data_IF_926292685279
#
_entry.id   IF_926292685279
#
_cell.length_a   1.000
_cell.length_b   1.000
_cell.length_c   1.000
_cell.angle_alpha   90.00
_cell.angle_beta   90.00
_cell.angle_gamma   90.00
#
_symmetry.space_group_name_H-M   'P 1'
#
loop_
_entity.id
_entity.type
_entity.pdbx_description
1 polymer ?
#
# COMPACT_ATOMS: atom_id res chain seq x y z
N UNK A 1 -10.63 5.22 5.70
CA UNK A 1 -9.95 4.51 4.60
C UNK A 1 -8.58 4.20 4.98
N UNK A 2 -7.59 3.82 4.05
CA UNK A 2 -6.28 3.00 4.14
C UNK A 2 -5.47 4.15 3.08
N UNK A 3 -4.21 4.95 3.70
CA UNK A 3 -3.55 5.63 2.92
C UNK A 3 -2.07 4.33 2.83
N UNK A 4 -1.53 3.60 1.86
CA UNK A 4 -0.55 3.13 1.77
C UNK A 4 0.77 3.99 0.55
N UNK A 5 1.57 4.09 0.66
CA UNK A 5 2.74 5.19 -0.30
C UNK A 5 4.29 3.80 -0.59
N UNK A 6 4.29 3.56 -1.79
CA UNK A 6 5.90 3.34 -2.14
C UNK A 6 6.51 4.29 -2.87
N UNK A 7 7.55 4.75 -2.32
CA UNK A 7 8.51 5.50 -2.75
C UNK A 7 9.93 4.96 -3.09
N UNK A 8 10.40 5.15 -4.48
CA UNK A 8 11.60 4.44 -4.99
C UNK A 8 12.87 5.58 -4.48
N UNK A 9 14.02 5.02 -3.81
CA UNK A 9 15.35 5.74 -3.82
C UNK A 9 16.50 5.06 -4.34
N UNK A 10 17.46 5.93 -4.14
CA UNK A 10 18.42 5.34 -5.09
C UNK A 10 19.14 3.75 -5.05
N UNK A 11 18.79 4.05 -3.77
CA UNK A 11 19.42 2.49 -3.07
C UNK A 11 18.29 1.57 -2.26
N UNK A 12 17.39 1.61 -2.65
CA UNK A 12 15.98 1.02 -1.65
C UNK A 12 14.88 1.65 -2.03
N UNK A 13 14.15 1.30 -1.51
CA UNK A 13 12.48 1.83 -1.13
C UNK A 13 11.58 2.69 0.23
N UNK A 14 11.07 3.31 0.00
CA UNK A 14 10.58 3.55 1.45
C UNK A 14 9.17 3.44 1.52
N UNK A 15 8.32 2.27 1.99
CA UNK A 15 7.12 1.60 2.10
C UNK A 15 6.01 2.96 3.90
N UNK A 16 4.91 3.34 3.19
CA UNK A 16 4.54 4.10 4.57
C UNK A 16 3.06 3.77 4.45
N UNK A 17 2.73 3.39 5.55
CA UNK A 17 0.83 3.00 5.92
C UNK A 17 0.26 4.14 7.08
N UNK A 18 -0.62 4.18 6.63
CA UNK A 18 -1.42 4.85 7.98
C UNK A 18 -1.99 4.23 8.66
N UNK A 19 -2.38 4.33 10.39
CA UNK A 19 -2.48 3.29 11.42
C UNK A 19 -4.38 3.71 11.21
N UNK A 20 -4.71 4.70 10.72
CA UNK A 20 -6.06 5.09 11.02
C UNK A 20 -6.79 3.51 10.76
N UNK A 21 -8.20 3.83 11.33
CA UNK A 21 -9.17 2.60 11.21
C UNK A 21 -10.40 3.72 11.58
N UNK A 22 -11.25 3.77 10.98
CA UNK A 22 -12.63 3.76 10.96
C UNK A 22 -13.71 3.68 10.02
N UNK A 23 -15.21 3.79 10.77
CA UNK A 23 -16.00 2.64 10.64
C UNK A 23 -17.23 4.42 10.04
N UNK A 24 -17.99 3.83 9.41
CA UNK A 24 -19.22 4.99 8.88
C UNK A 24 -19.74 5.00 9.95
N UNK A 25 -19.91 6.17 10.63
CA UNK A 25 -20.53 6.50 11.82
C UNK A 25 -21.96 7.12 11.09
N UNK A 26 -23.34 7.85 11.74
CA UNK A 26 -24.71 7.53 11.74
C UNK A 26 -24.51 9.37 10.96
N UNK A 27 -23.23 10.48 10.91
CA UNK A 27 -22.66 11.36 10.08
C UNK A 27 -21.77 10.84 9.42
N UNK A 28 -22.01 11.01 8.13
CA UNK A 28 -20.88 10.77 7.15
C UNK A 28 -19.64 11.59 6.94
N UNK A 29 -20.11 12.87 7.72
CA UNK A 29 -18.91 13.74 7.81
C UNK A 29 -17.98 13.53 9.07
N UNK A 30 -18.60 12.54 10.16
CA UNK A 30 -17.77 12.41 11.33
C UNK A 30 -17.40 10.74 11.44
N UNK A 31 -16.71 10.65 10.94
CA UNK A 31 -16.73 8.92 10.84
C UNK A 31 -15.67 8.55 12.37
N UNK A 32 -16.13 7.68 12.92
CA UNK A 32 -15.97 7.04 14.09
C UNK A 32 -14.79 5.97 14.29
N UNK A 33 -13.87 6.78 15.03
CA UNK A 33 -12.33 5.91 15.22
C UNK A 33 -12.55 4.56 15.88
N UNK A 34 -12.10 4.24 15.38
CA UNK A 34 -11.94 2.30 15.80
C UNK A 34 -10.28 2.01 16.19
N UNK A 35 -9.59 2.04 16.07
CA UNK A 35 -7.81 2.07 15.90
C UNK A 35 -7.28 3.41 15.69
N UNK A 36 -6.23 4.31 15.98
CA UNK A 36 -5.02 4.82 15.34
C UNK A 36 -3.67 4.30 15.13
N UNK A 37 -3.57 3.31 15.42
CA UNK A 37 -2.38 2.22 15.22
C UNK A 37 -2.59 0.95 14.83
N UNK A 38 -3.27 0.99 13.54
CA UNK A 38 -3.78 -0.03 12.85
C UNK A 38 -2.92 -0.76 12.28
N UNK A 39 -2.51 -2.25 11.65
CA UNK A 39 -1.45 -2.59 11.13
C UNK A 39 -1.42 -2.77 9.60
N UNK A 40 -0.82 -2.00 9.26
CA UNK A 40 -1.60 -2.30 7.45
C UNK A 40 0.14 -2.72 6.51
N UNK A 41 0.75 -2.82 7.39
CA UNK A 41 2.19 -3.24 6.28
C UNK A 41 2.96 -4.46 6.85
N UNK A 42 3.09 -5.40 6.63
CA UNK A 42 3.63 -6.31 6.83
C UNK A 42 4.98 -6.51 5.38
N UNK A 43 6.00 -7.09 6.52
CA UNK A 43 7.62 -7.45 5.61
C UNK A 43 7.72 -8.65 5.62
N UNK A 44 8.81 -9.49 4.78
CA UNK A 44 9.38 -10.33 4.62
C UNK A 44 10.80 -10.10 4.48
N UNK A 45 11.48 -11.05 4.88
CA UNK A 45 12.98 -10.70 5.09
C UNK A 45 13.41 -11.20 3.78
N UNK A 46 13.34 -12.49 3.12
CA UNK A 46 13.76 -13.30 2.48
C UNK A 46 12.61 -13.62 1.34
N UNK A 47 12.42 -13.27 0.58
CA UNK A 47 12.99 -12.07 -0.40
C UNK A 47 12.50 -10.49 0.72
N UNK A 48 13.28 -9.58 0.42
CA UNK A 48 13.06 -8.33 1.00
C UNK A 48 11.97 -7.46 -0.19
N UNK A 49 11.43 -7.84 1.17
CA UNK A 49 9.74 -7.35 0.42
C UNK A 49 8.71 -7.26 1.55
N UNK A 50 7.43 -6.01 1.25
CA UNK A 50 6.64 -5.42 1.89
C UNK A 50 5.72 -6.18 1.51
N UNK A 51 4.38 -6.17 2.39
CA UNK A 51 2.75 -6.81 1.67
C UNK A 51 2.35 -5.20 2.59
N UNK A 52 2.23 -4.50 1.64
CA UNK A 52 0.43 -3.19 2.25
C UNK A 52 -0.73 -3.66 1.83
N UNK A 53 -1.52 -3.12 2.65
CA UNK A 53 -2.76 -3.70 2.20
C UNK A 53 -3.79 -2.35 3.03
N UNK A 54 -4.65 -2.45 2.20
CA UNK A 54 -5.61 -1.45 1.72
C UNK A 54 -7.08 -1.86 2.26
N UNK A 55 -8.17 -1.13 1.98
CA UNK A 55 -9.65 -1.22 2.04
C UNK A 55 -11.03 -0.64 2.16
N UNK A 56 -11.67 -0.88 2.31
CA UNK A 56 -12.76 0.35 2.20
C UNK A 56 -13.33 0.53 4.13
N UNK A 57 -14.21 1.14 4.10
CA UNK A 57 -14.36 1.24 5.92
C UNK A 57 -15.17 0.01 6.16
N UNK A 58 -14.91 -0.97 5.69
CA UNK A 58 -15.23 -1.94 6.04
C UNK A 58 -14.52 -3.12 6.04
N UNK A 59 -13.16 -3.26 5.96
CA UNK A 59 -11.73 -2.94 6.17
C UNK A 59 -11.42 -3.79 7.32
N UNK A 60 -11.39 -5.00 8.10
CA UNK A 60 -10.71 -5.11 9.12
C UNK A 60 -9.62 -6.06 8.97
N UNK A 61 -8.22 -4.73 9.11
CA UNK A 61 -6.76 -4.66 8.92
C UNK A 61 -6.01 -5.50 9.72
N UNK A 62 -6.67 -5.83 11.03
CA UNK A 62 -6.08 -6.88 12.41
C UNK A 62 -5.92 -8.07 11.42
N UNK A 63 -7.22 -8.61 10.86
CA UNK A 63 -7.74 -9.63 10.50
C UNK A 63 -6.71 -10.29 9.03
N UNK A 64 -6.74 -8.78 7.93
CA UNK A 64 -6.35 -9.26 7.31
C UNK A 64 -4.68 -9.02 7.46
N UNK A 65 -4.20 -8.45 8.37
CA UNK A 65 -3.23 -8.68 8.76
C UNK A 65 -2.46 -10.19 8.89
N UNK A 66 -3.56 -10.71 9.96
CA UNK A 66 -3.17 -12.12 10.68
C UNK A 66 -2.84 -13.00 9.38
N UNK A 67 -4.01 -12.32 8.39
CA UNK A 67 -4.06 -13.78 7.22
C UNK A 67 -2.71 -13.40 6.25
N UNK A 68 -1.95 -12.14 6.01
CA UNK A 68 -0.92 -11.68 5.36
C UNK A 68 0.02 -12.43 5.82
N UNK A 69 0.71 -12.81 7.45
CA UNK A 69 1.35 -13.19 8.39
C UNK A 69 1.18 -14.64 8.01
N UNK A 70 0.07 -15.51 7.92
CA UNK A 70 -0.31 -16.83 8.21
C UNK A 70 0.10 -17.19 6.48
N UNK A 71 -0.19 -16.67 5.44
CA UNK A 71 0.52 -16.73 3.83
C UNK A 71 2.02 -16.19 3.76
N UNK A 72 2.59 -15.26 4.78
CA UNK A 72 3.86 -15.12 4.79
C UNK A 72 4.98 -16.56 5.22
N UNK A 73 4.23 -16.74 6.38
CA UNK A 73 5.29 -17.70 6.99
C UNK A 73 4.96 -19.24 6.48
N UNK A 74 4.23 -19.29 5.75
CA UNK A 74 3.88 -20.56 4.65
C UNK A 74 4.67 -20.79 3.67
N UNK A 75 4.95 -19.69 2.87
CA UNK A 75 5.70 -19.16 1.99
C UNK A 75 7.50 -19.41 2.13
N UNK A 76 7.52 -19.04 3.40
CA UNK A 76 9.07 -19.12 3.55
C UNK A 76 10.28 -20.62 4.21
N UNK A 77 9.30 -21.73 4.01
CA UNK A 77 9.74 -22.75 3.82
C UNK A 77 9.56 -23.54 1.98
N UNK A 78 10.55 -24.28 1.68
CA UNK A 78 12.28 -24.07 1.91
C UNK A 78 12.64 -23.34 0.78
N UNK A 79 11.85 -22.69 0.04
CA UNK A 79 12.53 -21.71 -1.28
C UNK A 79 12.46 -20.32 -0.81
N UNK A 80 13.23 -19.85 -1.58
CA UNK A 80 13.10 -18.20 -1.16
C UNK A 80 12.27 -17.85 -2.34
N UNK A 81 10.99 -17.69 -1.98
CA UNK A 81 9.58 -17.09 -3.13
C UNK A 81 10.11 -16.12 -3.67
N UNK A 82 9.76 -16.03 -4.94
CA UNK A 82 9.90 -14.48 -5.53
C UNK A 82 8.82 -13.87 -4.96
N UNK A 83 8.76 -12.19 -5.19
CA UNK A 83 7.67 -11.30 -5.28
C UNK A 83 6.63 -11.59 -5.24
N UNK A 84 5.85 -12.10 -6.57
CA UNK A 84 5.26 -12.70 -7.51
C UNK A 84 4.60 -14.01 -6.58
N UNK A 85 5.13 -14.89 -6.32
CA UNK A 85 4.60 -16.26 -5.63
C UNK A 85 4.29 -15.86 -3.89
N UNK A 86 4.99 -14.60 -3.10
CA UNK A 86 4.30 -14.19 -2.42
C UNK A 86 2.75 -13.38 -2.31
N UNK A 87 2.47 -12.36 -3.66
CA UNK A 87 2.03 -12.07 -3.60
C UNK A 87 0.25 -12.58 -3.86
N UNK A 88 0.49 -14.00 -4.55
CA UNK A 88 -0.32 -14.97 -4.97
C UNK A 88 0.11 -15.62 -3.81
N UNK A 89 0.26 -15.91 -2.78
CA UNK A 89 0.21 -16.70 -1.61
C UNK A 89 -0.77 -15.67 -0.67
N UNK A 90 -0.20 -14.59 -0.63
CA UNK A 90 -1.48 -13.57 -0.06
C UNK A 90 -2.59 -13.43 -0.39
N UNK A 91 -2.92 -13.68 -1.63
CA UNK A 91 -3.91 -13.58 -3.07
C UNK A 91 -4.91 -14.97 -2.37
N UNK A 92 -4.70 -16.08 -2.47
CA UNK A 92 -4.80 -16.97 -2.16
C UNK A 92 -5.58 -16.94 -0.43
N UNK A 93 -5.13 -16.83 0.68
CA UNK A 93 -5.11 -17.12 1.78
C UNK A 93 -6.25 -16.06 1.99
N UNK A 94 -6.17 -14.78 1.34
CA UNK A 94 -7.53 -13.96 1.64
C UNK A 94 -8.37 -14.42 0.61
N UNK A 95 -8.06 -14.73 -0.54
CA UNK A 95 -9.71 -15.30 -1.00
C UNK A 95 -10.45 -16.39 -0.58
N UNK A 96 -9.53 -17.86 0.42
CA UNK A 96 -10.22 -18.50 0.76
C UNK A 96 -11.18 -18.24 2.06
N UNK A 97 -10.87 -17.21 2.93
CA UNK A 97 -10.85 -16.35 3.94
C UNK A 97 -12.17 -15.83 3.38
N UNK A 98 -12.12 -14.89 2.36
CA UNK A 98 -13.47 -14.30 1.84
C UNK A 98 -14.84 -15.12 1.75
N UNK A 99 -14.36 -16.23 1.26
CA UNK A 99 -15.78 -17.29 1.51
C UNK A 99 -16.01 -17.72 2.14
N UNK A 100 -15.46 -18.07 3.31
CA UNK A 100 -15.83 -18.40 4.61
C UNK A 100 -16.60 -17.22 5.73
N UNK A 101 -16.16 -16.06 5.15
CA UNK A 101 -16.69 -14.74 5.95
C UNK A 101 -18.11 -14.24 5.48
N UNK A 102 -18.11 -12.98 6.33
CA UNK A 102 -18.93 -11.77 5.09
C UNK A 102 -18.04 -11.42 4.36
N UNK A 103 -18.38 -11.55 2.63
CA UNK A 103 -17.42 -10.66 2.30
C UNK A 103 -16.89 -9.76 2.62
N UNK A 104 -17.63 -8.69 2.70
CA UNK A 104 -17.07 -7.02 3.06
C UNK A 104 -16.57 -6.56 3.56
N UNK A 105 -16.17 -7.50 4.64
CA UNK A 105 -15.25 -7.50 5.49
C UNK A 105 -13.45 -7.42 5.65
N UNK A 106 -13.26 -8.47 4.23
CA UNK A 106 -11.86 -8.73 3.74
C UNK A 106 -12.00 -7.97 2.25
N UNK A 107 -12.62 -7.15 2.09
CA UNK A 107 -12.52 -6.43 0.61
C UNK A 107 -11.10 -5.61 0.84
N UNK A 108 -10.49 -6.17 0.29
CA UNK A 108 -8.61 -5.68 0.33
C UNK A 108 -7.71 -5.70 -0.96
N UNK A 109 -7.49 -4.26 -1.14
CA UNK A 109 -6.36 -4.44 -2.19
C UNK A 109 -4.62 -4.87 -1.44
N UNK A 110 -4.47 -5.54 -2.00
CA UNK A 110 -2.83 -5.52 -1.72
C UNK A 110 -1.73 -4.74 -2.72
N UNK A 111 -1.01 -4.51 -2.09
CA UNK A 111 0.37 -4.16 -2.62
C UNK A 111 1.69 -4.38 -2.27
N UNK A 112 2.05 -5.53 -3.12
CA UNK A 112 3.38 -6.49 -2.74
C UNK A 112 4.48 -5.73 -3.39
N UNK A 113 5.78 -5.48 -2.53
CA UNK A 113 7.28 -4.80 -3.64
C UNK A 113 8.04 -5.47 -2.73
N UNK A 114 9.29 -5.71 -3.24
CA UNK A 114 10.31 -5.83 -2.95
C UNK A 114 11.24 -6.36 -3.85
N UNK A 115 12.37 -7.39 -3.65
CA UNK A 115 13.44 -7.57 -4.68
C UNK A 115 13.08 -9.16 -5.04
N UNK A 116 13.17 -9.54 -6.27
CA UNK A 116 12.98 -11.24 -6.56
C UNK A 116 14.52 -11.71 -6.06
N UNK A 117 15.47 -11.14 -6.04
CA UNK A 117 16.88 -11.82 -5.16
C UNK A 117 17.70 -10.51 -5.00
N UNK A 118 18.73 -10.75 -4.60
CA UNK A 118 19.77 -9.69 -4.00
C UNK A 118 20.69 -8.90 -5.04
N UNK A 119 20.57 -8.70 -6.05
CA UNK A 119 20.43 -7.69 -7.05
C UNK A 119 19.60 -7.43 -8.84
N UNK A 120 18.24 -7.98 -7.55
CA UNK A 120 17.16 -7.66 -8.37
C UNK A 120 16.56 -6.30 -8.68
N UNK A 121 16.10 -5.53 -9.87
CA UNK A 121 15.35 -4.67 -9.89
C UNK A 121 14.52 -4.98 -8.79
N UNK A 122 13.15 -3.51 -8.48
CA UNK A 122 12.40 -3.69 -7.76
C UNK A 122 11.21 -4.16 -8.67
N UNK A 123 10.08 -4.94 -8.01
CA UNK A 123 9.20 -6.06 -8.26
C UNK A 123 8.18 -5.23 -7.79
N UNK A 124 7.02 -5.03 -8.43
CA UNK A 124 5.84 -4.53 -7.56
C UNK A 124 4.28 -5.09 -8.23
N UNK A 125 3.64 -5.90 -7.31
CA UNK A 125 2.29 -6.47 -7.54
C UNK A 125 1.06 -5.90 -7.38
N UNK A 126 0.04 -5.62 -7.32
CA UNK A 126 -1.35 -5.23 -6.95
C UNK A 126 -1.73 -6.44 -6.99
N UNK A 127 -2.58 -6.66 -6.11
CA UNK A 127 -3.71 -7.79 -5.67
C UNK A 127 -5.40 -7.13 -5.16
N UNK A 128 -6.04 -7.28 -5.65
CA UNK A 128 -7.77 -7.18 -5.61
C UNK A 128 -7.99 -8.50 -4.87
N UNK A 129 -8.93 -8.53 -3.86
CA UNK A 129 -9.74 -9.38 -2.95
C UNK A 129 -10.90 -8.58 -2.55
N UNK A 130 -12.03 -9.48 -3.34
CA UNK A 130 -12.07 -9.97 -3.65
C UNK A 130 -11.83 -9.29 -5.16
N UNK A 131 -11.23 -10.39 -6.09
CA UNK A 131 -10.56 -10.77 -7.37
C UNK A 131 -11.69 -10.20 -8.32
N UNK A 132 -11.10 -9.21 -9.06
CA UNK A 132 -12.29 -8.08 -10.46
C UNK A 132 -12.38 -9.44 -11.38
N UNK A 133 -13.69 -9.24 -10.88
CA UNK A 133 -14.97 -10.40 -12.66
C UNK A 133 -13.82 -9.61 -13.56
N UNK A 134 -13.50 -10.34 -14.63
CA UNK A 134 -12.67 -10.43 -15.62
C UNK A 134 -13.54 -10.56 -16.85
N UNK A 135 -14.66 -11.00 -16.45
CA UNK A 135 -15.74 -11.80 -17.42
C UNK A 135 -15.47 -12.97 -18.25
N UNK A 136 -14.74 -13.67 -17.16
CA UNK A 136 -14.01 -14.71 -17.92
C UNK A 136 -14.33 -15.99 -17.22
N UNK A 137 -15.41 -15.91 -16.12
CA UNK A 137 -15.93 -16.80 -15.57
C UNK A 137 -15.10 -17.59 -14.77
N UNK A 138 -13.92 -16.84 -14.58
CA UNK A 138 -12.70 -17.80 -13.52
C UNK A 138 -12.76 -16.68 -12.29
N UNK A 139 -12.86 -16.82 -11.46
CA UNK A 139 -12.56 -15.22 -10.25
C UNK A 139 -10.98 -16.34 -9.71
N UNK A 140 -10.35 -15.87 -10.63
CA UNK A 140 -8.88 -15.99 -9.96
C UNK A 140 -8.09 -15.01 -9.64
N UNK A 141 -7.82 -15.04 -8.66
CA UNK A 141 -6.74 -13.64 -7.64
C UNK A 141 -5.30 -14.26 -8.76
N UNK A 142 -5.06 -13.16 -9.41
CA UNK A 142 -4.03 -13.04 -10.27
C UNK A 142 -3.17 -11.64 -9.61
N UNK A 143 -1.42 -11.58 -8.92
CA UNK A 143 -0.89 -10.60 -8.80
C UNK A 143 -1.23 -10.06 -10.47
N UNK A 144 -1.18 -8.76 -10.53
CA UNK A 144 -1.16 -7.88 -11.48
C UNK A 144 0.20 -7.15 -11.72
N UNK A 145 0.98 -7.32 -12.65
CA UNK A 145 2.59 -6.81 -12.13
C UNK A 145 2.20 -4.82 -12.07
N UNK A 146 3.33 -4.42 -11.79
CA UNK A 146 3.06 -2.85 -11.64
C UNK A 146 4.38 -2.64 -12.26
N UNK A 147 4.13 -1.44 -13.02
CA UNK A 147 5.72 -0.49 -13.43
C UNK A 147 6.73 0.02 -12.13
N UNK A 148 7.87 -0.83 -11.87
CA UNK A 148 8.40 -0.52 -10.75
C UNK A 148 9.10 0.81 -10.84
N UNK A 149 8.87 1.68 -11.71
CA UNK A 149 9.55 2.97 -12.49
C UNK A 149 8.62 4.39 -11.87
N UNK A 150 7.09 3.76 -11.59
CA UNK A 150 6.79 4.94 -11.05
C UNK A 150 6.46 4.73 -9.91
N UNK A 151 6.22 5.84 -8.75
CA UNK A 151 6.26 5.65 -7.52
C UNK A 151 4.89 5.11 -7.30
N UNK A 152 4.92 4.19 -6.60
CA UNK A 152 3.68 2.67 -6.53
C UNK A 152 3.20 3.48 -5.43
N UNK A 153 1.74 3.77 -5.87
CA UNK A 153 0.98 4.09 -3.88
C UNK A 153 -0.01 3.25 -4.24
N UNK A 154 -0.52 2.51 -3.03
CA UNK A 154 -1.39 1.38 -2.85
C UNK A 154 -2.45 1.93 -1.86
N UNK A 155 -3.73 2.28 -3.18
CA UNK A 155 -4.97 2.56 -3.04
C UNK A 155 -5.56 3.30 -1.54
N UNK A 156 -6.97 3.74 -1.54
CA UNK A 156 -7.43 3.49 -3.03
C UNK A 156 -6.93 4.98 -3.66
N UNK A 157 -6.27 5.00 -5.12
CA UNK A 157 -6.54 5.73 -6.02
C UNK A 157 -7.60 6.72 -6.19
N UNK A 158 -9.01 6.51 -5.88
CA UNK A 158 -10.15 6.39 -6.00
C UNK A 158 -10.57 7.54 -5.52
N UNK A 159 -9.85 8.02 -3.78
CA UNK A 159 -9.57 8.79 -3.01
C UNK A 159 -9.38 10.28 -3.22
N UNK A 160 -9.75 11.35 -3.29
CA UNK A 160 -9.45 12.76 -3.01
C UNK A 160 -7.89 12.70 -1.92
N UNK A 161 -8.01 12.33 -0.95
CA UNK A 161 -6.60 12.44 -0.34
C UNK A 161 -5.76 11.77 -1.03
N UNK A 162 -6.02 10.22 -1.64
CA UNK A 162 -4.99 9.88 -2.45
C UNK A 162 -3.92 10.01 -3.59
N UNK A 163 -5.02 10.95 -4.53
CA UNK A 163 -4.77 11.76 -5.36
C UNK A 163 -3.70 12.94 -5.22
N UNK A 164 -4.74 13.82 -3.75
CA UNK A 164 -3.66 15.03 -3.81
C UNK A 164 -2.76 14.34 -2.75
N UNK A 165 -2.44 13.55 -2.01
CA UNK A 165 -1.21 13.04 -1.40
C UNK A 165 0.29 13.02 -2.56
N UNK A 166 -0.44 12.18 -3.44
CA UNK A 166 0.69 11.90 -5.13
C UNK A 166 0.86 13.23 -5.92
N UNK A 167 0.35 14.37 -5.51
CA UNK A 167 0.39 15.12 -6.62
C UNK A 167 1.47 16.22 -5.63
N UNK A 168 1.51 16.08 -3.98
CA UNK A 168 2.42 16.60 -3.61
C UNK A 168 3.91 16.06 -3.34
N UNK A 169 4.37 14.82 -4.41
CA UNK A 169 5.28 14.64 -4.74
C UNK A 169 5.79 14.46 -6.08
N UNK A 170 5.48 15.47 -6.99
CA UNK A 170 5.27 15.31 -8.48
C UNK A 170 4.20 14.32 -9.22
N UNK A 171 3.70 13.16 -8.49
CA UNK A 171 3.47 11.93 -9.68
C UNK A 171 1.76 12.11 -9.76
N UNK A 172 2.46 12.07 -10.83
CA UNK A 172 0.64 11.97 -11.60
C UNK A 172 0.01 10.45 -11.85
N UNK A 173 -1.41 10.18 -11.16
CA UNK A 173 -1.35 9.39 -11.09
C UNK A 173 -2.67 8.94 -12.30
N UNK A 174 -1.99 8.11 -12.98
CA UNK A 174 -2.29 7.46 -14.52
C UNK A 174 -3.71 6.48 -14.46
N UNK A 175 -3.80 6.36 -13.02
CA UNK A 175 -4.77 4.92 -12.58
C UNK A 175 -6.31 6.00 -12.95
N UNK A 176 -6.30 6.78 -13.02
CA UNK A 176 -7.66 7.84 -12.70
C UNK A 176 -8.47 8.00 -14.10
N UNK A 177 -7.48 8.08 -15.01
CA UNK A 177 -7.53 8.09 -16.84
C UNK A 177 -8.27 7.36 -17.40
N UNK A 178 -9.39 6.97 -17.10
CA UNK A 178 -10.21 6.08 -18.02
C UNK A 178 -11.04 6.32 -18.67
N UNK A 179 -10.71 8.00 -19.44
CA UNK A 179 -11.81 8.35 -19.87
C UNK A 179 -11.27 9.73 -21.39
N UNK A 180 -10.22 10.23 -20.27
CA UNK A 180 -9.66 11.74 -20.92
C UNK A 180 -8.58 11.52 -22.25
N UNK A 181 -9.70 12.02 -23.41
CA UNK A 181 -8.60 12.94 -24.89
C UNK A 181 -7.21 13.36 -24.22
N UNK A 182 -6.57 13.62 -22.93
CA UNK A 182 -5.75 14.50 -22.62
C UNK A 182 -4.17 14.25 -23.25
N UNK A 183 -3.85 15.20 -24.02
CA UNK A 183 -2.24 15.06 -24.59
C UNK A 183 -1.51 15.23 -23.45
N UNK A 184 -0.71 14.01 -22.59
CA UNK A 184 0.27 14.38 -21.71
C UNK A 184 1.72 15.01 -22.11
N UNK A 185 1.23 16.29 -21.05
CA UNK A 185 2.86 16.79 -21.16
C UNK A 185 3.60 15.86 -20.05
N UNK A 186 4.97 15.59 -20.83
CA UNK A 186 5.68 15.02 -19.98
C UNK A 186 5.92 15.89 -18.47
N UNK A 187 5.21 15.12 -17.43
CA UNK A 187 5.43 15.83 -16.22
C UNK A 187 6.81 16.10 -15.61
N UNK A 188 6.72 16.73 -14.64
CA UNK A 188 8.12 16.75 -13.97
C UNK A 188 8.47 15.65 -13.17
N UNK A 189 9.62 15.23 -13.01
CA UNK A 189 10.09 14.08 -12.67
C UNK A 189 9.55 13.96 -11.02
N UNK A 190 9.48 12.48 -10.77
CA UNK A 190 9.26 12.43 -9.38
C UNK A 190 10.36 12.86 -8.40
N UNK A 191 9.45 14.17 -7.24
CA UNK A 191 10.05 15.01 -6.20
C UNK A 191 11.26 14.57 -5.96
N UNK A 192 11.21 13.41 -5.33
CA UNK A 192 12.68 12.66 -4.49
C UNK A 192 13.38 11.66 -5.27
N UNK A 193 12.91 11.75 -6.75
CA UNK A 193 14.31 10.91 -7.94
C UNK A 193 15.40 10.96 -7.43
N UNK A 194 16.32 9.73 -7.27
CA UNK A 194 17.59 9.35 -6.99
C UNK A 194 17.61 9.90 -5.26
N UNK A 195 17.54 9.98 -4.75
CA UNK A 195 17.53 10.27 -3.29
C UNK A 195 18.33 8.97 -2.80
N UNK A 196 18.86 8.64 -1.37
CA UNK A 196 19.17 7.44 -1.22
C UNK A 196 17.78 7.73 -0.13
N UNK A 197 17.61 6.40 1.15
CA UNK A 197 16.47 6.22 1.83
C UNK A 197 16.59 7.34 3.12
N UNK A 198 18.11 7.31 3.57
CA UNK A 198 18.90 8.06 4.35
C UNK A 198 18.17 9.67 4.21
N UNK A 199 18.27 10.33 2.82
CA UNK A 199 17.54 11.59 2.69
C UNK A 199 16.00 11.68 2.00
N UNK A 200 16.05 10.55 1.46
CA UNK A 200 14.09 10.81 1.46
C UNK A 200 13.54 10.33 2.20
N UNK A 201 13.78 9.26 3.44
CA UNK A 201 12.91 9.33 4.66
C UNK A 201 12.54 10.45 5.58
N UNK A 202 13.51 11.35 5.80
CA UNK A 202 13.13 12.71 6.65
C UNK A 202 12.43 13.49 5.45
N UNK A 203 12.64 13.50 4.10
CA UNK A 203 11.75 14.74 3.12
C UNK A 203 10.79 14.58 3.19
N UNK A 204 10.58 12.94 2.53
CA UNK A 204 9.30 12.21 2.41
C UNK A 204 8.12 12.41 3.85
N UNK A 205 8.68 12.57 4.72
CA UNK A 205 7.92 12.39 6.34
C UNK A 205 7.88 13.76 6.72
N UNK A 206 8.53 14.82 6.25
CA UNK A 206 7.79 16.34 6.65
C UNK A 206 7.17 16.59 5.75
N UNK A 207 7.37 16.04 4.42
CA UNK A 207 6.43 16.88 3.27
C UNK A 207 4.73 15.97 3.67
N UNK A 208 4.52 14.46 4.15
CA UNK A 208 3.60 14.30 4.38
C UNK A 208 2.85 15.01 5.79
N UNK A 209 3.59 15.38 6.94
CA UNK A 209 3.44 16.64 7.48
C UNK A 209 2.38 17.45 7.18
N UNK A 210 3.32 18.12 6.54
CA UNK A 210 2.72 19.55 6.11
C UNK A 210 1.57 19.34 4.85
N UNK A 211 1.53 18.66 4.44
CA UNK A 211 0.19 18.36 3.51
C UNK A 211 -1.34 18.02 4.69
N UNK A 212 -0.73 17.00 5.71
CA UNK A 212 -1.71 17.05 7.27
C UNK A 212 -2.08 18.41 7.86
N UNK A 213 -1.09 18.96 8.18
CA UNK A 213 -1.37 20.52 8.43
C UNK A 213 -2.58 21.60 7.55
N UNK A 214 -2.27 21.52 6.37
CA UNK A 214 -3.35 21.90 5.31
C UNK A 214 -4.49 21.00 5.26
N UNK A 215 -4.34 20.08 5.13
CA UNK A 215 -5.35 19.12 4.23
C UNK A 215 -6.31 18.29 5.71
N UNK A 216 -5.70 18.57 6.84
CA UNK A 216 -6.59 17.61 8.31
C UNK A 216 -7.81 17.20 8.09
N UNK A 217 -9.49 18.38 7.82
CA UNK A 217 -10.52 17.88 7.46
C UNK A 217 -10.53 17.20 6.22
N UNK A 218 -9.90 17.08 5.09
CA UNK A 218 -10.05 16.07 4.36
C UNK A 218 -9.97 14.53 4.46
N UNK A 219 -8.30 14.53 5.29
CA UNK A 219 -8.17 13.26 5.74
C UNK A 219 -9.21 12.36 6.72
N UNK A 220 -9.34 13.39 7.66
CA UNK A 220 -10.01 12.92 9.02
C UNK A 220 -11.67 12.70 8.22
N UNK A 221 -12.66 13.00 7.58
CA UNK A 221 -13.60 13.08 6.42
C UNK A 221 -13.18 11.33 5.83
N UNK A 222 -11.93 11.18 5.15
CA UNK A 222 -11.71 10.27 4.93
C UNK A 222 -11.34 9.14 5.63
N UNK A 223 -11.36 9.42 7.18
CA UNK A 223 -10.15 8.62 7.77
C UNK A 223 -9.01 7.76 7.37
N UNK A 224 -7.89 8.61 7.03
CA UNK A 224 -7.03 8.79 6.72
C UNK A 224 -5.91 9.48 8.08
N UNK A 225 -4.63 8.66 8.43
CA UNK A 225 -3.98 8.99 9.39
C UNK A 225 -3.54 8.48 10.51
N UNK A 226 -3.45 8.83 11.86
CA UNK A 226 -3.29 8.25 13.01
C UNK A 226 -1.42 7.66 13.02
N UNK A 227 -1.51 6.76 13.91
CA UNK A 227 -0.01 6.17 14.15
C UNK A 227 0.81 5.63 13.03
N UNK A 228 1.96 6.19 12.15
CA UNK A 228 2.25 5.80 10.77
C UNK A 228 2.61 4.43 10.79
N UNK A 229 3.04 3.21 10.09
CA UNK A 229 3.74 2.46 9.95
C UNK A 229 5.10 3.04 8.65
N UNK A 230 6.29 3.03 9.27
CA UNK A 230 7.73 3.59 7.71
C UNK A 230 8.33 2.32 7.71
N UNK A 231 8.80 1.47 6.83
CA UNK A 231 9.41 0.70 6.36
C UNK A 231 10.84 0.99 5.53
N UNK A 232 11.75 1.08 5.69
CA UNK A 232 13.34 1.28 4.72
C UNK A 232 13.71 -0.21 4.12
N UNK A 233 13.14 -0.56 2.94
CA UNK A 233 13.80 -1.62 2.36
C UNK A 233 15.20 -1.43 1.51
N UNK A 234 15.69 -2.71 1.67
CA UNK A 234 16.90 -2.57 0.64
C UNK A 234 17.09 -3.76 -0.34
N UNK A 235 17.71 -4.22 -1.04
CA UNK A 235 17.79 -5.23 -1.90
C UNK A 235 18.74 -5.93 -1.10
N UNK A 236 18.27 -7.89 -0.53
CA UNK A 236 19.01 -8.60 0.29
C UNK A 236 19.07 -8.34 1.69
N UNK A 237 18.87 -6.84 2.20
CA UNK A 237 18.57 -6.64 3.43
C UNK A 237 17.35 -7.12 4.27
N UNK A 238 17.19 -7.04 5.57
CA UNK A 238 15.87 -7.65 6.49
C UNK A 238 15.35 -6.05 6.65
N UNK A 239 14.17 -5.54 5.70
CA UNK A 239 13.61 -4.65 6.13
C UNK A 239 13.41 -3.87 7.59
N UNK A 240 13.32 -2.72 7.53
CA UNK A 240 13.94 -2.08 8.90
C UNK A 240 12.49 -0.96 8.81
N UNK A 241 11.95 -1.91 9.97
CA UNK A 241 10.55 -1.19 9.81
C UNK A 241 10.49 -0.29 11.45
N UNK A 242 9.56 0.84 11.47
CA UNK A 242 9.17 1.98 12.65
C UNK A 242 7.93 2.25 12.67
N UNK A 243 7.46 1.72 13.69
CA UNK A 243 5.92 1.71 13.83
C UNK A 243 5.74 2.94 15.26
N UNK A 244 4.05 3.57 14.83
CA UNK A 244 4.01 4.19 15.54
C UNK A 244 4.44 6.05 15.38
N UNK A 245 5.15 5.98 14.13
CA UNK A 245 5.61 7.52 13.86
C UNK A 245 4.29 8.34 13.28
N UNK A 246 4.47 9.86 14.31
CA UNK A 246 3.35 10.48 14.19
C UNK A 246 3.98 11.57 12.26
N UNK A 247 2.87 11.37 11.77
CA UNK A 247 2.84 12.32 10.33
C UNK A 247 1.52 12.87 10.18
N UNK A 248 0.45 12.75 11.18
CA UNK A 248 -0.55 13.84 10.83
C UNK A 248 -1.39 14.51 11.92
#
# INVERSE_FOLDING_TARGET
MTLTLVLGASDGFLAVADGLRTRQASDPTRPEILCVSDRKLETISRPSAVVLSSGRATYEGQHVSRLIRAALDAAQEPQRPSVEAVAHACAERLHVAARETTPSTLNAQLLVVGYGGDISPVEAYRVDVPPRDFGDGLSSVRPERIDPEVPVVANPCETDTGGLVLAEFNVHNDLIDEGGDGAFSAGAPYRFAGLPLEELRPAATERIREWFRTNAEIARREGVGGLWTVAEVRPGETPHVEYGVELS
#
